data_IF_249993419023
#
_entry.id   IF_249993419023
#
_cell.length_a   1.000
_cell.length_b   1.000
_cell.length_c   1.000
_cell.angle_alpha   90.00
_cell.angle_beta   90.00
_cell.angle_gamma   90.00
#
_symmetry.space_group_name_H-M   'P 1'
#
loop_
_entity.id
_entity.type
_entity.pdbx_description
1 polymer ?
#
# COMPACT_ATOMS: atom_id res chain seq x y z
N UNK A 1 -25.45 -3.32 -53.92
CA UNK A 1 -26.25 -3.80 -52.99
C UNK A 1 -24.70 -5.07 -51.77
N UNK A 2 -24.27 -4.92 -50.77
CA UNK A 2 -23.64 -5.50 -49.68
C UNK A 2 -23.86 -4.64 -48.53
N UNK A 3 -24.63 -5.71 -47.30
CA UNK A 3 -25.03 -5.21 -46.16
C UNK A 3 -24.00 -5.11 -45.33
N UNK A 4 -23.81 -4.21 -44.49
CA UNK A 4 -22.89 -3.77 -43.34
C UNK A 4 -23.37 -4.68 -42.27
N UNK A 5 -22.59 -5.48 -41.77
CA UNK A 5 -22.77 -6.57 -40.14
C UNK A 5 -22.03 -5.46 -39.36
N UNK A 6 -22.99 -5.51 -38.43
CA UNK A 6 -22.32 -4.39 -36.99
C UNK A 6 -21.44 -5.93 -36.28
N UNK A 7 -20.34 -4.95 -36.27
CA UNK A 7 -19.65 -5.83 -35.49
C UNK A 7 -19.73 -5.42 -33.94
N UNK A 8 -20.71 -6.21 -33.34
CA UNK A 8 -20.36 -6.20 -31.66
C UNK A 8 -19.30 -6.15 -30.93
N UNK A 9 -18.37 -5.51 -30.57
CA UNK A 9 -17.78 -5.06 -29.28
C UNK A 9 -17.92 -5.59 -28.54
N UNK A 10 -17.35 -7.23 -28.54
CA UNK A 10 -16.80 -8.24 -27.12
C UNK A 10 -15.72 -7.78 -26.63
N UNK A 11 -15.74 -7.62 -25.15
CA UNK A 11 -14.45 -6.95 -24.34
C UNK A 11 -13.27 -7.98 -25.14
N UNK A 12 -12.18 -7.43 -24.95
CA UNK A 12 -10.74 -8.59 -25.26
C UNK A 12 -9.67 -8.13 -23.93
N UNK A 13 -10.81 -9.75 -23.15
CA UNK A 13 -9.60 -10.61 -22.35
C UNK A 13 -10.43 -11.91 -22.02
N UNK A 14 -9.53 -13.02 -22.59
CA UNK A 14 -10.11 -14.15 -22.66
C UNK A 14 -10.34 -14.19 -20.88
N UNK A 15 -11.09 -15.24 -20.46
CA UNK A 15 -11.93 -15.70 -19.22
C UNK A 15 -10.35 -16.74 -18.63
N UNK A 16 -9.94 -16.48 -17.49
CA UNK A 16 -9.08 -17.20 -16.85
C UNK A 16 -9.52 -18.50 -17.13
N UNK A 17 -8.29 -19.36 -17.76
CA UNK A 17 -8.25 -20.91 -18.08
C UNK A 17 -9.11 -21.81 -16.37
N UNK A 18 -9.82 -22.11 -16.72
CA UNK A 18 -10.46 -23.57 -16.18
C UNK A 18 -9.82 -24.80 -16.50
N UNK A 19 -8.63 -24.72 -15.98
CA UNK A 19 -7.96 -26.25 -16.55
C UNK A 19 -8.34 -27.04 -15.45
N UNK A 20 -9.04 -28.04 -16.07
CA UNK A 20 -9.81 -28.93 -15.95
C UNK A 20 -8.68 -30.48 -15.35
N UNK A 21 -8.06 -30.42 -14.49
CA UNK A 21 -6.78 -31.21 -14.15
C UNK A 21 -7.97 -33.05 -14.04
N UNK A 22 -8.19 -33.75 -14.79
CA UNK A 22 -8.51 -35.10 -14.62
C UNK A 22 -7.47 -35.94 -13.75
N UNK A 23 -7.36 -36.19 -12.54
CA UNK A 23 -6.75 -37.09 -11.72
C UNK A 23 -6.81 -38.67 -12.00
N UNK A 24 -6.18 -39.44 -12.11
CA UNK A 24 -6.46 -40.72 -12.60
C UNK A 24 -6.29 -41.40 -11.16
N UNK A 25 -7.45 -42.04 -10.77
CA UNK A 25 -7.89 -43.18 -10.21
C UNK A 25 -7.47 -44.11 -9.63
N UNK A 26 -6.12 -44.34 -8.38
CA UNK A 26 -5.84 -45.35 -8.22
C UNK A 26 -6.44 -45.96 -7.38
N UNK A 27 -6.79 -46.74 -7.22
CA UNK A 27 -7.92 -47.87 -5.76
C UNK A 27 -6.66 -48.52 -5.33
N UNK A 28 -6.75 -47.85 -4.12
CA UNK A 28 -6.10 -48.57 -3.07
C UNK A 28 -6.79 -48.85 -1.46
N UNK A 29 -7.63 -49.44 -0.86
CA UNK A 29 -7.89 -49.97 0.30
C UNK A 29 -7.67 -49.55 1.09
N UNK A 30 -7.97 -48.53 2.55
CA UNK A 30 -7.66 -47.92 3.57
C UNK A 30 -8.83 -47.63 4.39
N UNK A 31 -8.88 -47.93 5.34
CA UNK A 31 -9.53 -47.64 6.86
C UNK A 31 -11.05 -46.42 6.65
N UNK A 32 -11.91 -46.31 7.64
CA UNK A 32 -12.69 -45.16 7.73
C UNK A 32 -12.14 -43.84 7.95
N UNK A 33 -10.78 -43.72 8.20
CA UNK A 33 -10.40 -42.09 8.44
C UNK A 33 -9.92 -42.09 7.33
N UNK A 34 -9.85 -42.93 6.01
CA UNK A 34 -9.37 -41.98 4.88
C UNK A 34 -10.90 -42.16 4.02
N UNK A 35 -11.80 -42.50 4.85
CA UNK A 35 -13.24 -42.22 3.84
C UNK A 35 -13.79 -40.67 4.87
N UNK A 36 -13.34 -40.49 5.46
CA UNK A 36 -13.48 -39.02 6.53
C UNK A 36 -12.62 -38.00 5.70
N UNK A 37 -11.61 -38.28 5.43
CA UNK A 37 -10.32 -37.40 4.44
C UNK A 37 -10.76 -37.27 3.32
N UNK A 38 -11.63 -38.29 2.42
CA UNK A 38 -12.04 -37.81 0.98
C UNK A 38 -13.35 -37.56 0.56
N UNK A 39 -13.64 -36.44 1.39
CA UNK A 39 -14.71 -35.49 1.00
C UNK A 39 -13.30 -34.14 1.10
N UNK A 40 -13.20 -33.64 0.09
CA UNK A 40 -12.10 -32.70 -0.63
C UNK A 40 -12.29 -31.72 0.58
N UNK A 41 -13.89 -31.04 0.82
CA UNK A 41 -13.87 -30.32 1.27
C UNK A 41 -13.65 -30.37 3.30
N UNK A 42 -13.52 -31.39 3.29
CA UNK A 42 -13.30 -31.86 4.81
C UNK A 42 -11.61 -31.84 5.20
N UNK A 43 -10.92 -32.23 4.34
CA UNK A 43 -9.54 -31.79 4.28
C UNK A 43 -8.97 -30.13 4.26
N UNK A 44 -9.64 -29.82 3.02
CA UNK A 44 -8.85 -28.43 2.72
C UNK A 44 -9.72 -27.02 4.07
N UNK A 45 -11.18 -27.76 5.29
CA UNK A 45 -11.18 -27.07 6.20
C UNK A 45 -10.28 -27.49 7.27
N UNK A 46 -9.46 -28.67 7.37
CA UNK A 46 -8.55 -29.33 8.50
C UNK A 46 -7.40 -28.86 8.20
N UNK A 47 -6.83 -28.26 6.96
CA UNK A 47 -5.50 -27.51 7.00
C UNK A 47 -5.68 -26.23 6.77
N UNK A 48 -7.41 -25.44 6.90
CA UNK A 48 -7.34 -23.77 7.18
C UNK A 48 -7.40 -23.67 8.58
N UNK A 49 -8.05 -24.29 9.11
CA UNK A 49 -8.20 -24.77 10.68
C UNK A 49 -6.96 -23.57 11.55
N UNK A 50 -5.89 -24.06 11.66
CA UNK A 50 -4.74 -23.05 12.34
C UNK A 50 -4.73 -21.86 12.07
N UNK A 51 -4.93 -21.32 10.46
CA UNK A 51 -5.27 -20.10 10.01
C UNK A 51 -6.03 -19.46 10.72
N UNK A 52 -7.31 -20.31 10.51
CA UNK A 52 -8.80 -19.30 10.96
C UNK A 52 -8.97 -19.29 11.94
N UNK A 53 -8.50 -20.55 13.08
CA UNK A 53 -8.42 -20.62 14.28
C UNK A 53 -7.48 -19.07 15.18
N UNK A 54 -5.87 -19.04 14.94
CA UNK A 54 -5.28 -17.97 14.82
C UNK A 54 -5.72 -16.68 14.37
N UNK A 55 -6.24 -16.56 13.00
CA UNK A 55 -7.03 -15.49 13.11
C UNK A 55 -8.05 -14.70 13.40
N UNK A 56 -9.26 -15.18 13.92
CA UNK A 56 -9.87 -15.79 15.04
C UNK A 56 -9.84 -15.15 16.34
N UNK A 57 -8.77 -16.04 17.04
CA UNK A 57 -8.22 -15.75 18.29
C UNK A 57 -7.56 -14.31 18.46
N UNK A 58 -6.55 -13.97 17.59
CA UNK A 58 -5.68 -13.51 17.60
C UNK A 58 -6.07 -11.81 16.93
N UNK A 59 -6.96 -11.48 15.82
CA UNK A 59 -7.51 -10.37 14.95
C UNK A 59 -8.59 -10.22 15.28
N UNK A 60 -9.97 -11.55 15.33
CA UNK A 60 -11.42 -11.22 15.00
C UNK A 60 -11.66 -10.68 16.46
N UNK A 61 -11.32 -11.11 17.68
CA UNK A 61 -12.01 -11.14 18.96
C UNK A 61 -11.26 -9.94 19.53
N UNK A 62 -10.51 -9.28 19.84
CA UNK A 62 -9.76 -8.26 19.98
C UNK A 62 -9.91 -7.07 19.21
N UNK A 63 -10.27 -7.56 18.11
CA UNK A 63 -11.05 -6.28 17.01
C UNK A 63 -12.45 -5.70 17.79
N UNK A 64 -13.14 -7.13 18.07
CA UNK A 64 -14.68 -7.20 18.37
C UNK A 64 -15.11 -6.40 20.19
N UNK A 65 -14.08 -6.75 20.95
CA UNK A 65 -13.70 -6.12 21.87
C UNK A 65 -13.37 -4.39 21.94
N UNK A 66 -12.34 -4.26 20.91
CA UNK A 66 -12.06 -2.93 20.43
C UNK A 66 -13.43 -1.93 20.21
N UNK A 67 -14.16 -2.59 19.16
CA UNK A 67 -15.32 -2.32 18.86
C UNK A 67 -16.38 -1.92 19.47
N UNK A 68 -16.27 -3.18 20.49
CA UNK A 68 -17.38 -2.82 21.84
C UNK A 68 -16.64 -1.37 22.94
N UNK A 69 -15.64 -1.58 23.42
CA UNK A 69 -15.72 -0.52 23.89
C UNK A 69 -15.64 1.15 23.24
N UNK A 70 -15.96 0.64 22.06
CA UNK A 70 -15.86 2.43 21.02
C UNK A 70 -17.23 2.99 21.73
N UNK A 71 -17.86 2.44 21.92
CA UNK A 71 -19.73 2.71 22.09
C UNK A 71 -19.36 2.71 24.08
N UNK A 72 -18.68 2.43 24.65
CA UNK A 72 -18.61 2.43 26.20
C UNK A 72 -17.67 3.44 26.81
N UNK A 73 -17.65 4.35 28.02
CA UNK A 73 -16.82 5.19 28.64
C UNK A 73 -15.70 4.58 29.54
N UNK A 74 -15.43 3.19 28.86
CA UNK A 74 -14.12 2.54 29.54
C UNK A 74 -12.66 3.19 29.40
N UNK A 75 -12.79 3.56 30.45
CA UNK A 75 -11.16 4.03 30.63
C UNK A 75 -10.17 3.48 31.59
N UNK A 76 -8.60 3.05 31.10
CA UNK A 76 -7.99 2.22 32.10
C UNK A 76 -7.61 2.66 33.35
N UNK A 77 -8.66 2.35 34.30
CA UNK A 77 -8.56 2.57 35.62
C UNK A 77 -9.72 2.58 36.27
N UNK A 78 -10.75 2.88 35.15
CA UNK A 78 -12.71 2.74 35.51
C UNK A 78 -12.59 1.10 35.60
N UNK A 79 -13.55 1.42 36.93
CA UNK A 79 -13.78 -0.20 37.45
C UNK A 79 -15.15 -1.02 36.99
N UNK A 80 -16.11 0.50 35.92
CA UNK A 80 -16.84 -0.01 35.24
C UNK A 80 -17.14 0.69 34.07
N UNK A 81 -17.35 0.08 32.58
CA UNK A 81 -17.58 0.71 31.24
C UNK A 81 -19.20 0.91 31.36
N UNK A 82 -19.73 1.95 31.64
CA UNK A 82 -20.93 2.28 30.82
C UNK A 82 -21.38 2.25 29.49
N UNK A 83 -22.16 1.87 29.18
CA UNK A 83 -22.35 1.93 27.78
C UNK A 83 -22.95 3.43 27.45
N UNK A 84 -22.49 4.21 26.39
CA UNK A 84 -22.16 5.74 26.21
C UNK A 84 -23.13 6.26 24.33
N UNK A 85 -23.28 4.91 23.66
CA UNK A 85 -23.64 4.77 22.47
C UNK A 85 -22.59 5.50 21.52
N UNK A 86 -22.88 6.85 20.46
CA UNK A 86 -22.32 7.26 19.82
C UNK A 86 -21.24 8.68 20.40
N UNK A 87 -21.39 8.71 21.54
CA UNK A 87 -21.08 10.07 22.58
C UNK A 87 -19.12 10.16 22.05
N UNK A 88 -18.83 9.20 22.01
CA UNK A 88 -17.45 8.73 21.81
C UNK A 88 -17.24 9.40 20.28
N UNK A 89 -18.01 8.93 19.18
CA UNK A 89 -18.23 9.50 17.61
C UNK A 89 -18.26 10.55 17.77
N UNK A 90 -19.48 11.30 18.66
CA UNK A 90 -19.50 12.51 18.31
C UNK A 90 -18.47 13.55 18.52
N UNK A 91 -17.59 13.12 20.11
CA UNK A 91 -16.32 14.10 20.57
C UNK A 91 -15.77 14.32 19.66
N UNK A 92 -15.14 12.95 19.00
CA UNK A 92 -14.53 12.70 17.90
C UNK A 92 -14.11 13.49 16.93
N UNK A 93 -15.50 13.53 16.20
CA UNK A 93 -16.02 14.78 15.07
C UNK A 93 -16.06 16.42 15.80
N UNK A 94 -15.58 16.94 16.83
CA UNK A 94 -15.86 18.00 17.71
C UNK A 94 -14.61 18.35 17.89
N UNK A 95 -13.04 17.35 17.47
CA UNK A 95 -11.80 17.93 18.02
C UNK A 95 -11.15 18.12 17.07
N UNK A 96 -11.03 19.16 17.02
CA UNK A 96 -10.10 20.24 15.96
C UNK A 96 -8.44 19.06 15.71
N UNK A 97 -7.77 18.19 16.30
CA UNK A 97 -7.13 17.89 16.09
C UNK A 97 -7.07 16.93 15.32
N UNK A 98 -7.99 16.52 15.79
CA UNK A 98 -8.76 14.75 14.83
C UNK A 98 -8.83 15.16 13.57
N UNK A 99 -9.35 16.01 13.40
CA UNK A 99 -10.19 16.70 12.09
C UNK A 99 -8.77 17.39 11.69
N UNK A 100 -8.35 17.52 11.69
CA UNK A 100 -6.68 18.44 10.99
C UNK A 100 -5.91 17.00 11.08
N UNK A 101 -5.75 16.05 11.65
CA UNK A 101 -4.92 14.62 11.39
C UNK A 101 -5.10 14.41 10.24
N UNK A 102 -6.18 14.34 10.68
CA UNK A 102 -7.39 12.95 9.02
C UNK A 102 -7.40 14.19 7.62
N UNK A 103 -7.21 15.25 7.54
CA UNK A 103 -6.81 16.01 6.50
C UNK A 103 -5.58 15.69 6.32
N UNK A 104 -4.24 15.98 6.96
CA UNK A 104 -3.18 15.79 6.39
C UNK A 104 -3.00 14.40 5.98
N UNK A 105 -3.51 13.56 6.57
CA UNK A 105 -3.34 12.38 6.31
C UNK A 105 -3.88 12.02 5.04
N UNK A 106 -5.08 11.80 4.84
CA UNK A 106 -5.42 12.24 3.44
C UNK A 106 -4.81 12.81 2.47
N UNK A 107 -4.61 13.99 2.55
CA UNK A 107 -3.41 14.74 1.81
C UNK A 107 -2.45 13.83 1.56
N UNK A 108 -1.73 13.41 2.52
CA UNK A 108 -0.13 12.54 2.14
C UNK A 108 -0.75 11.87 1.43
N UNK A 109 -1.87 11.00 1.40
CA UNK A 109 -2.36 9.28 1.22
C UNK A 109 -2.51 9.91 -0.27
N UNK A 110 -3.63 10.72 -0.67
CA UNK A 110 -3.66 11.02 -1.53
C UNK A 110 -2.43 11.56 -3.21
N UNK A 111 -1.62 12.46 -2.46
CA UNK A 111 0.01 12.58 -3.13
C UNK A 111 0.60 11.30 -3.49
N UNK A 112 1.24 10.99 -2.13
CA UNK A 112 1.84 9.80 -1.60
C UNK A 112 1.88 8.75 -2.58
N UNK A 113 0.53 7.90 -2.61
CA UNK A 113 0.42 6.86 -3.28
C UNK A 113 0.36 6.79 -5.01
N UNK A 114 -1.10 7.78 -5.23
CA UNK A 114 -0.12 7.72 -7.10
C UNK A 114 1.41 7.92 -7.39
N UNK A 115 1.96 9.28 -6.78
CA UNK A 115 3.19 9.79 -7.46
C UNK A 115 4.10 8.18 -7.45
N UNK A 116 3.94 7.38 -6.09
CA UNK A 116 4.91 6.30 -6.07
C UNK A 116 4.37 5.72 -6.65
N UNK A 117 3.22 5.11 -6.89
CA UNK A 117 2.65 3.81 -8.16
C UNK A 117 3.59 4.34 -9.38
N UNK A 118 2.89 5.55 -10.00
CA UNK A 118 3.18 5.87 -11.25
C UNK A 118 4.70 6.14 -11.47
N UNK A 119 6.04 6.35 -10.47
CA UNK A 119 7.13 6.00 -10.84
C UNK A 119 7.74 4.94 -10.50
N UNK A 120 6.75 3.68 -9.76
CA UNK A 120 7.74 2.37 -9.45
C UNK A 120 6.96 1.81 -11.02
N UNK A 121 5.84 2.24 -11.70
CA UNK A 121 5.01 1.34 -12.96
C UNK A 121 5.93 1.93 -13.90
N UNK A 122 6.36 3.51 -14.13
CA UNK A 122 7.53 4.27 -14.82
C UNK A 122 8.83 3.18 -14.89
N UNK A 123 9.72 2.80 -13.76
CA UNK A 123 10.85 2.12 -13.82
C UNK A 123 10.33 0.67 -13.87
N UNK A 124 9.70 0.03 -13.45
CA UNK A 124 9.37 -1.44 -13.91
C UNK A 124 9.10 -1.08 -15.30
N UNK A 125 8.13 -0.26 -16.01
CA UNK A 125 8.29 -0.36 -17.40
C UNK A 125 9.74 -0.64 -18.34
N UNK A 126 10.35 0.37 -17.40
CA UNK A 126 11.81 1.03 -18.37
C UNK A 126 12.83 -0.27 -18.11
N UNK A 127 12.48 -0.94 -17.51
CA UNK A 127 13.07 -2.01 -16.61
C UNK A 127 12.80 -3.93 -17.59
N UNK A 128 11.68 -3.72 -18.55
CA UNK A 128 10.92 -4.75 -19.18
C UNK A 128 12.04 -4.91 -20.38
N UNK A 129 12.64 -3.80 -20.87
CA UNK A 129 13.34 -3.67 -21.91
C UNK A 129 14.61 -5.07 -21.18
N UNK A 130 15.07 -5.83 -22.12
CA UNK A 130 16.12 -7.01 -22.21
C UNK A 130 17.53 -6.05 -22.06
N UNK A 131 18.35 -6.47 -21.13
CA UNK A 131 19.64 -5.91 -20.72
C UNK A 131 20.20 -6.67 -19.39
N UNK A 132 21.56 -7.00 -19.21
CA UNK A 132 22.44 -8.12 -19.11
C UNK A 132 22.10 -7.15 -17.61
N UNK A 133 22.43 -6.21 -17.27
CA UNK A 133 22.02 -5.48 -15.97
C UNK A 133 21.00 -5.21 -15.29
N UNK A 134 19.83 -5.39 -16.05
CA UNK A 134 18.53 -5.46 -15.65
C UNK A 134 17.88 -5.83 -14.17
N UNK A 135 18.70 -6.89 -13.57
CA UNK A 135 18.33 -7.79 -12.31
C UNK A 135 19.04 -6.71 -11.17
N UNK A 136 21.10 -6.78 -12.09
CA UNK A 136 21.16 -5.53 -10.53
C UNK A 136 20.70 -4.07 -10.21
N UNK A 137 19.66 -3.57 -11.45
CA UNK A 137 19.16 -2.26 -11.23
C UNK A 137 17.79 -2.29 -10.27
N UNK A 138 17.17 -4.01 -10.54
CA UNK A 138 16.21 -4.34 -10.02
C UNK A 138 16.30 -4.65 -8.36
N UNK A 139 17.72 -5.56 -8.49
CA UNK A 139 18.36 -5.30 -7.04
C UNK A 139 18.33 -3.75 -5.93
N UNK A 140 19.35 -2.91 -6.48
CA UNK A 140 19.45 -1.81 -6.55
C UNK A 140 18.22 -0.80 -6.22
N UNK A 141 17.59 -0.67 -7.01
CA UNK A 141 15.96 -0.09 -6.89
C UNK A 141 14.97 -0.91 -5.90
N UNK A 142 15.18 -2.28 -5.33
CA UNK A 142 14.30 -2.68 -4.21
C UNK A 142 15.16 -2.50 -3.03
N UNK A 143 16.96 -2.27 -2.86
CA UNK A 143 17.02 -1.38 -1.34
C UNK A 143 16.51 -0.44 -0.59
N UNK A 144 15.95 0.24 -1.12
CA UNK A 144 14.98 1.46 -0.58
C UNK A 144 14.05 0.98 0.38
N UNK A 145 13.15 0.32 -0.36
CA UNK A 145 12.32 -0.64 0.44
C UNK A 145 12.75 -1.30 1.08
N UNK A 146 13.46 -2.12 1.30
CA UNK A 146 14.07 -2.84 2.26
C UNK A 146 14.14 -2.21 3.60
N UNK A 147 15.25 -0.96 3.45
CA UNK A 147 15.67 -0.52 4.78
C UNK A 147 14.63 0.47 4.97
N UNK A 148 13.54 1.36 4.34
CA UNK A 148 12.37 2.43 4.25
C UNK A 148 12.54 2.45 5.15
N UNK A 149 11.57 1.62 6.25
CA UNK A 149 10.97 1.71 7.45
C UNK A 149 11.94 2.07 8.65
N UNK A 150 13.07 1.66 8.03
CA UNK A 150 14.04 1.73 9.36
C UNK A 150 14.26 3.42 9.86
N UNK A 151 14.25 3.81 11.44
CA UNK A 151 14.48 5.23 12.40
C UNK A 151 15.57 5.67 11.87
N UNK A 152 16.99 4.83 11.33
CA UNK A 152 18.45 5.05 10.62
C UNK A 152 17.85 6.00 9.65
N UNK A 153 17.19 5.26 8.77
CA UNK A 153 16.50 6.47 7.19
C UNK A 153 16.24 7.18 7.74
N UNK A 154 14.95 7.52 8.51
CA UNK A 154 14.33 8.31 8.82
C UNK A 154 14.71 9.76 9.57
N UNK A 155 16.33 9.43 9.94
CA UNK A 155 17.20 10.33 11.01
C UNK A 155 18.02 11.08 9.40
N UNK A 156 18.35 9.95 8.89
CA UNK A 156 19.04 10.53 7.60
C UNK A 156 18.45 11.67 6.52
N UNK A 157 17.39 11.07 6.46
CA UNK A 157 16.18 12.13 5.85
C UNK A 157 15.87 13.43 6.56
N UNK A 158 15.70 13.41 7.62
CA UNK A 158 15.93 14.24 8.71
C UNK A 158 16.60 15.41 8.50
N UNK A 159 18.10 14.76 8.37
CA UNK A 159 19.50 15.43 8.03
C UNK A 159 19.84 15.75 7.12
N UNK A 160 19.03 15.42 6.00
CA UNK A 160 18.82 16.24 4.10
C UNK A 160 18.56 17.01 4.33
N UNK A 161 17.02 17.11 5.18
CA UNK A 161 16.12 18.31 4.71
C UNK A 161 16.77 19.54 5.44
N UNK A 162 17.60 19.07 6.40
CA UNK A 162 17.65 20.09 7.96
C UNK A 162 18.22 21.72 6.97
N UNK A 163 18.17 22.71 7.82
CA UNK A 163 18.59 24.33 7.32
C UNK A 163 20.24 24.10 6.37
N UNK A 164 20.68 23.85 7.56
CA UNK A 164 22.28 22.80 7.42
C UNK A 164 22.07 21.94 6.14
N UNK A 165 21.46 21.11 5.76
CA UNK A 165 21.26 19.66 4.89
C UNK A 165 21.88 19.82 3.45
N UNK A 166 22.08 19.02 3.00
CA UNK A 166 22.30 18.70 1.72
C UNK A 166 21.56 19.66 0.41
N UNK A 167 20.13 19.27 0.81
CA UNK A 167 19.47 19.76 -0.15
C UNK A 167 19.38 21.70 -0.36
N UNK A 168 19.27 21.52 0.75
CA UNK A 168 20.08 23.58 0.99
C UNK A 168 21.04 24.00 0.79
N UNK A 169 22.00 23.43 0.64
CA UNK A 169 23.50 23.45 -0.02
C UNK A 169 23.28 23.36 -1.35
N UNK A 170 22.72 22.61 -1.65
CA UNK A 170 22.54 22.59 -3.51
C UNK A 170 21.84 23.52 -3.76
N UNK A 171 20.41 23.95 -3.09
CA UNK A 171 20.12 25.37 -3.34
C UNK A 171 20.61 26.20 -3.19
N UNK A 172 21.64 26.76 -2.18
CA UNK A 172 22.89 27.78 -1.68
C UNK A 172 23.47 27.38 -3.09
N UNK A 173 24.67 26.98 -3.58
CA UNK A 173 25.10 26.43 -4.76
C UNK A 173 24.46 27.00 -5.90
N UNK A 174 23.05 27.07 -6.01
CA UNK A 174 22.28 27.43 -7.65
C UNK A 174 21.57 28.81 -7.34
N UNK A 175 22.45 29.86 -6.38
CA UNK A 175 22.23 31.00 -5.81
C UNK A 175 20.46 31.26 -5.10
N UNK A 176 19.64 30.02 -4.95
CA UNK A 176 18.36 30.10 -4.35
C UNK A 176 18.08 30.47 -2.51
N UNK A 177 17.81 31.03 -2.45
CA UNK A 177 17.16 30.77 -1.11
C UNK A 177 16.72 29.79 -0.35
N UNK A 178 17.48 29.68 0.91
CA UNK A 178 17.60 28.53 1.77
C UNK A 178 16.03 28.17 2.32
N UNK A 179 15.52 27.09 1.94
CA UNK A 179 14.25 26.88 2.13
C UNK A 179 14.22 26.10 3.69
N UNK A 180 13.67 26.49 4.77
CA UNK A 180 13.25 25.85 5.99
C UNK A 180 12.11 24.74 5.91
N UNK A 181 12.40 23.81 5.62
CA UNK A 181 11.40 22.46 4.78
C UNK A 181 10.54 22.31 6.30
N UNK A 182 11.30 21.85 7.63
CA UNK A 182 10.60 21.55 8.64
C UNK A 182 9.64 22.49 9.73
N UNK A 183 10.21 24.13 8.90
CA UNK A 183 9.56 25.18 9.84
C UNK A 183 8.63 25.79 9.31
N UNK A 184 8.36 25.40 8.04
CA UNK A 184 7.12 26.32 7.27
C UNK A 184 6.11 24.86 7.31
N UNK A 185 4.90 25.06 7.97
CA UNK A 185 3.30 24.36 7.55
C UNK A 185 3.24 23.70 6.38
N UNK A 186 3.22 24.37 5.44
CA UNK A 186 3.06 24.02 4.13
C UNK A 186 3.65 23.02 3.46
N UNK A 187 4.84 23.25 3.92
CA UNK A 187 6.23 21.90 2.87
C UNK A 187 6.59 21.10 4.24
N UNK A 188 6.47 21.02 5.18
CA UNK A 188 7.03 19.79 6.12
C UNK A 188 5.92 17.96 5.25
N UNK A 189 5.18 18.77 5.07
CA UNK A 189 4.45 17.21 4.47
C UNK A 189 5.65 16.99 2.95
N UNK A 190 6.17 17.55 2.50
CA UNK A 190 7.31 17.33 0.96
C UNK A 190 8.01 16.12 1.56
N UNK A 191 9.27 16.18 2.37
CA UNK A 191 10.05 15.69 2.64
C UNK A 191 9.94 14.48 2.90
N UNK A 192 8.66 13.87 3.80
CA UNK A 192 7.81 12.79 3.83
C UNK A 192 7.15 12.15 2.92
N UNK A 193 6.50 12.83 1.46
CA UNK A 193 6.38 12.26 0.58
C UNK A 193 7.31 11.96 -0.69
N UNK A 194 8.14 12.66 -0.60
CA UNK A 194 9.77 11.97 -1.10
C UNK A 194 10.16 10.89 -0.53
N UNK A 195 10.30 10.67 0.57
CA UNK A 195 10.62 9.79 1.24
C UNK A 195 10.02 8.39 0.98
N UNK A 196 8.66 8.53 1.32
CA UNK A 196 7.70 7.62 0.46
C UNK A 196 7.59 7.05 -1.04
N UNK A 197 7.30 7.92 -1.63
CA UNK A 197 8.19 7.71 -3.35
C UNK A 197 9.95 7.36 -3.26
N UNK A 198 10.46 7.26 -2.71
CA UNK A 198 11.76 6.66 -2.76
C UNK A 198 11.71 5.32 -2.55
N UNK A 199 10.84 4.71 -1.39
CA UNK A 199 10.68 3.32 -1.32
C UNK A 199 10.07 2.69 -2.07
N UNK A 200 9.82 2.98 -3.40
CA UNK A 200 8.87 2.34 -4.65
C UNK A 200 9.08 0.95 -4.97
N UNK A 201 10.29 0.69 -4.57
CA UNK A 201 10.72 -0.76 -5.14
C UNK A 201 9.89 -2.04 -5.14
N UNK A 202 9.10 -2.14 -3.80
CA UNK A 202 8.64 -2.80 -3.90
C UNK A 202 7.39 -3.48 -4.46
N UNK A 203 6.67 -2.00 -5.10
CA UNK A 203 5.72 -1.88 -5.94
C UNK A 203 6.38 -2.21 -7.96
N UNK A 204 7.51 -1.53 -7.50
CA UNK A 204 7.88 -1.80 -9.22
C UNK A 204 8.18 -3.21 -8.87
N UNK A 205 8.34 -3.96 -8.25
CA UNK A 205 8.75 -5.47 -8.28
C UNK A 205 7.76 -5.89 -8.99
N UNK A 206 6.28 -6.10 -8.42
CA UNK A 206 4.82 -6.37 -8.92
C UNK A 206 5.00 -6.09 -9.92
N UNK A 207 5.04 -4.56 -10.38
CA UNK A 207 4.91 -4.14 -11.37
C UNK A 207 5.31 -5.00 -12.96
N UNK A 208 6.50 -4.97 -12.59
CA UNK A 208 7.53 -5.64 -13.01
C UNK A 208 7.15 -7.34 -13.67
N UNK A 209 7.10 -8.07 -12.61
CA UNK A 209 6.59 -9.32 -12.40
C UNK A 209 4.99 -9.30 -13.61
N UNK A 210 3.77 -8.38 -13.65
CA UNK A 210 2.80 -8.23 -14.14
C UNK A 210 3.13 -7.96 -15.59
N UNK A 211 4.17 -7.03 -15.74
CA UNK A 211 4.33 -6.71 -16.99
C UNK A 211 4.87 -7.68 -17.71
N UNK A 212 5.44 -9.04 -17.17
CA UNK A 212 6.26 -10.05 -18.12
C UNK A 212 5.10 -11.14 -18.27
N UNK A 213 3.96 -11.13 -17.58
CA UNK A 213 2.76 -12.13 -18.05
C UNK A 213 1.81 -11.85 -19.07
N UNK A 214 1.86 -10.45 -19.80
CA UNK A 214 1.25 -9.86 -20.57
C UNK A 214 1.71 -10.90 -22.01
N UNK A 215 1.00 -11.06 -22.98
CA UNK A 215 1.31 -12.34 -23.95
C UNK A 215 1.90 -10.76 -24.91
N UNK A 216 3.38 -11.62 -25.25
CA UNK A 216 3.94 -10.70 -26.13
C UNK A 216 3.01 -10.63 -27.80
N UNK A 217 2.39 -11.49 -27.98
CA UNK A 217 1.01 -11.83 -29.33
C UNK A 217 0.21 -10.65 -29.55
N UNK A 218 -0.05 -9.50 -28.27
CA UNK A 218 -0.92 -8.48 -28.42
C UNK A 218 0.00 -7.16 -28.65
N UNK A 219 1.16 -7.07 -28.48
CA UNK A 219 1.98 -5.97 -29.08
C UNK A 219 2.35 -6.23 -30.47
N UNK A 220 2.72 -7.63 -30.78
CA UNK A 220 2.79 -7.83 -32.26
C UNK A 220 1.40 -7.61 -33.32
N UNK A 221 0.58 -7.80 -32.58
CA UNK A 221 -0.78 -7.52 -33.48
C UNK A 221 -0.89 -6.07 -33.38
N UNK A 222 -1.11 -5.36 -32.20
CA UNK A 222 -0.69 -3.77 -32.23
C UNK A 222 0.09 -3.06 -32.94
N UNK A 223 1.25 -3.89 -33.33
CA UNK A 223 2.13 -3.44 -34.33
C UNK A 223 1.97 -3.45 -36.00
N UNK A 224 1.31 -4.60 -36.10
CA UNK A 224 0.91 -5.11 -37.89
C UNK A 224 -0.05 -3.74 -38.10
N UNK A 225 -1.01 -3.52 -36.98
CA UNK A 225 -2.58 -2.33 -36.89
C UNK A 225 -1.63 -0.97 -36.68
N UNK A 226 -0.56 -0.94 -37.01
CA UNK A 226 0.31 0.31 -36.93
C UNK A 226 0.31 1.13 -35.88
N UNK A 227 0.16 0.30 -34.81
CA UNK A 227 -0.15 1.47 -33.21
C UNK A 227 1.48 1.85 -32.86
N UNK A 228 1.53 2.78 -32.28
CA UNK A 228 2.88 3.04 -31.63
C UNK A 228 2.90 3.19 -30.62
N UNK A 229 4.37 3.26 -29.60
CA UNK A 229 4.68 2.84 -28.41
C UNK A 229 3.66 3.38 -26.81
N UNK A 230 3.56 4.33 -27.61
CA UNK A 230 2.49 5.49 -26.12
C UNK A 230 1.20 4.56 -26.29
N UNK A 231 0.57 4.12 -27.58
CA UNK A 231 -1.08 3.85 -27.36
C UNK A 231 -0.77 2.25 -27.15
N UNK A 232 -0.05 1.43 -27.48
CA UNK A 232 -0.01 0.02 -27.17
C UNK A 232 0.05 -0.13 -25.30
N UNK A 233 0.91 1.13 -24.65
CA UNK A 233 0.81 1.44 -23.68
C UNK A 233 -0.37 1.51 -22.60
N UNK A 234 -1.39 2.86 -23.41
CA UNK A 234 -2.65 3.02 -22.84
C UNK A 234 -3.47 2.10 -22.77
N UNK A 235 -3.49 1.35 -24.15
CA UNK A 235 -4.36 0.71 -24.56
C UNK A 235 -4.30 -0.79 -24.61
N UNK A 236 -3.15 -1.27 -24.27
CA UNK A 236 -2.40 -2.67 -23.87
C UNK A 236 -2.22 -3.11 -22.66
N UNK A 237 -0.95 -2.39 -22.43
CA UNK A 237 -0.01 -2.70 -21.28
C UNK A 237 -1.45 -1.49 -19.52
N UNK A 238 -1.86 -0.76 -20.12
CA UNK A 238 -2.36 -0.40 -18.72
C UNK A 238 -3.44 -1.16 -18.18
N UNK A 239 -4.34 -1.63 -19.02
CA UNK A 239 -5.60 -2.22 -19.03
C UNK A 239 -5.57 -3.34 -18.78
N UNK A 240 -4.31 -4.85 -19.53
CA UNK A 240 -4.30 -5.70 -18.80
C UNK A 240 -2.90 -5.60 -17.28
N UNK A 241 -2.74 -4.93 -16.84
CA UNK A 241 -2.04 -4.58 -15.74
C UNK A 241 -3.16 -4.01 -14.87
N UNK A 242 -4.31 -3.61 -15.17
CA UNK A 242 -5.35 -2.77 -13.86
C UNK A 242 -5.50 -3.80 -12.66
N UNK A 243 -5.58 -5.66 -12.50
CA UNK A 243 -5.94 -5.52 -11.36
C UNK A 243 -4.43 -6.12 -10.69
N UNK A 244 -3.17 -5.64 -11.18
CA UNK A 244 -1.91 -5.27 -10.58
C UNK A 244 -1.86 -4.06 -9.83
N UNK A 245 -2.67 -3.25 -10.60
CA UNK A 245 -2.51 -1.75 -10.14
C UNK A 245 -3.58 -2.09 -8.99
N UNK A 246 -4.50 -2.21 -9.10
CA UNK A 246 -5.33 -2.43 -7.89
C UNK A 246 -5.13 -3.12 -6.88
N UNK A 247 -4.40 -3.83 -6.64
CA UNK A 247 -3.92 -4.89 -5.92
C UNK A 247 -2.49 -3.76 -5.29
N UNK A 248 -1.89 -2.83 -5.79
CA UNK A 248 -0.91 -2.18 -5.08
C UNK A 248 -1.67 -0.66 -4.74
N UNK A 249 -2.67 -0.49 -5.55
CA UNK A 249 -3.03 0.73 -4.68
C UNK A 249 -3.44 0.60 -3.47
N UNK A 250 -4.46 -0.51 -3.00
CA UNK A 250 -5.04 -0.42 -2.16
C UNK A 250 -4.16 -1.14 -0.79
N UNK A 251 -2.74 -1.90 -1.40
CA UNK A 251 -1.61 -2.10 -0.34
C UNK A 251 -0.96 -1.10 0.26
N UNK A 252 -0.78 -0.05 -0.77
CA UNK A 252 0.21 1.18 -0.38
C UNK A 252 -0.73 2.46 0.18
N UNK A 253 -2.31 1.89 -0.04
CA UNK A 253 -2.84 3.18 0.78
C UNK A 253 -3.25 2.62 1.94
N UNK A 254 -3.37 1.32 2.32
CA UNK A 254 -3.21 0.84 3.77
C UNK A 254 -1.90 1.29 4.39
N UNK A 255 -0.69 1.16 3.61
CA UNK A 255 0.63 1.02 4.18
C UNK A 255 0.93 2.86 4.80
N UNK A 256 0.20 3.69 3.51
CA UNK A 256 0.39 5.47 3.98
C UNK A 256 -0.74 5.42 5.06
N UNK A 257 -1.53 5.12 5.20
CA UNK A 257 -2.10 5.36 6.71
C UNK A 257 -1.65 5.06 7.70
N UNK A 258 -0.92 3.92 7.80
CA UNK A 258 0.13 3.08 8.88
C UNK A 258 1.41 4.17 9.10
N UNK A 259 1.52 5.47 8.17
CA UNK A 259 3.10 5.91 8.25
C UNK A 259 3.17 6.75 9.29
N UNK A 260 3.30 5.98 10.69
CA UNK A 260 3.47 6.68 11.94
C UNK A 260 4.76 7.24 11.93
N UNK A 261 5.77 6.10 12.21
CA UNK A 261 6.83 6.77 12.30
C UNK A 261 7.94 7.04 11.88
N UNK A 262 8.20 7.60 10.56
CA UNK A 262 8.80 8.38 9.66
C UNK A 262 8.46 10.02 9.91
N UNK A 263 7.47 9.61 10.21
CA UNK A 263 6.55 11.26 10.42
C UNK A 263 7.17 11.69 11.75
N UNK A 264 6.70 10.59 12.75
CA UNK A 264 7.14 11.06 14.55
C UNK A 264 8.53 11.65 14.39
N UNK A 265 9.74 10.80 13.51
CA UNK A 265 11.24 10.58 13.64
C UNK A 265 11.31 12.10 13.02
N UNK A 266 10.83 12.63 11.97
CA UNK A 266 11.17 13.49 11.04
C UNK A 266 10.99 14.98 11.95
N UNK A 267 9.63 14.63 12.13
CA UNK A 267 9.02 16.12 12.17
C UNK A 267 8.35 16.15 13.83
N UNK A 268 8.35 15.30 14.39
CA UNK A 268 7.42 14.79 15.78
C UNK A 268 6.20 15.70 15.88
N UNK A 269 5.44 15.72 14.94
CA UNK A 269 4.22 16.19 14.37
C UNK A 269 3.94 18.10 13.74
N UNK A 270 5.51 18.53 13.97
CA UNK A 270 5.52 20.27 13.83
C UNK A 270 5.57 19.93 12.03
N UNK A 271 5.68 21.77 11.60
CA UNK A 271 5.16 22.59 12.89
C UNK A 271 3.69 22.52 13.13
N UNK A 272 2.99 23.29 14.24
CA UNK A 272 1.71 23.58 14.60
C UNK A 272 0.81 22.24 13.77
N UNK A 273 1.16 21.43 14.31
CA UNK A 273 0.46 19.83 13.89
C UNK A 273 0.29 19.59 13.01
N UNK A 274 1.00 20.15 11.54
CA UNK A 274 1.15 20.08 10.18
C UNK A 274 1.35 18.92 9.68
N UNK A 275 1.91 17.81 10.40
CA UNK A 275 2.49 16.49 10.40
C UNK A 275 2.25 15.59 10.98
N UNK A 276 0.75 15.75 11.77
CA UNK A 276 0.45 14.94 12.78
C UNK A 276 -0.44 13.57 11.64
N UNK A 277 -0.15 12.88 12.20
CA UNK A 277 -0.47 11.12 11.10
C UNK A 277 -1.50 10.78 12.21
N UNK A 278 -3.08 10.45 11.66
CA UNK A 278 -4.12 9.96 12.18
C UNK A 278 -3.42 9.18 13.23
N UNK A 279 -2.52 8.27 12.87
CA UNK A 279 -2.11 7.33 13.99
C UNK A 279 -1.45 7.80 15.42
N UNK A 280 -1.37 9.10 15.53
CA UNK A 280 -0.46 10.11 16.49
C UNK A 280 -1.64 10.39 17.61
N UNK A 281 -2.94 10.89 17.00
CA UNK A 281 -4.01 10.96 17.62
C UNK A 281 -4.60 10.30 18.54
N UNK A 282 -4.37 8.90 18.38
CA UNK A 282 -4.74 7.76 18.55
C UNK A 282 -4.13 7.46 20.19
N UNK A 283 -4.59 8.13 21.15
CA UNK A 283 -4.29 7.81 23.02
C UNK A 283 -3.49 6.59 22.72
N UNK A 284 -2.27 6.61 23.13
CA UNK A 284 -1.34 5.49 23.61
C UNK A 284 -1.56 5.35 25.00
N UNK A 285 -1.56 4.17 25.39
CA UNK A 285 -1.44 4.10 26.71
C UNK A 285 -0.14 4.15 27.96
N UNK A 286 0.31 5.00 27.43
CA UNK A 286 1.61 6.04 27.62
C UNK A 286 1.24 7.10 28.05
N UNK A 287 0.44 8.12 26.90
CA UNK A 287 -0.06 8.99 26.96
C UNK A 287 -1.25 9.37 27.94
N UNK A 288 -1.56 8.26 28.52
CA UNK A 288 -2.41 7.88 30.06
C UNK A 288 -1.94 7.54 31.67
N UNK A 289 -0.68 7.56 31.17
CA UNK A 289 -0.01 7.27 32.72
C UNK A 289 1.02 8.16 33.03
N UNK A 290 0.23 9.63 32.89
CA UNK A 290 0.97 10.73 33.54
C UNK A 290 1.76 11.54 33.02
N UNK A 291 1.75 12.33 32.21
CA UNK A 291 2.40 13.69 32.63
C UNK A 291 1.78 14.45 33.84
N UNK A 292 2.72 14.28 34.87
CA UNK A 292 2.85 15.49 35.52
C UNK A 292 3.51 16.21 35.53
#
# INVERSE_FOLDING_TARGET
>A
MLRAGTVRKKGLCPPFLKGRYSFVKGQTSTSALKRFMNKDNTVGHVFAFPFIFGFVCFSLIPVCISFYYAFTNYSLGSKTAAFIGFKNFLRLFQDEVFLKSLAITLKYVLISVPLKLTFALLVAYLLTRPSRMVTFYRSLYYLPSLVGGSVAVALVWKQLFARKGLFNSVLANMDMSTINWFGNQKLALYPLILMSVWQFGSSMIIFAAGLKEIPVSYYEAARIDGARGYQSFFRITLPCLSPIILYNLIMQTISAFMAFTQAMIITNGGPNNSTICLLYTSPSPRDISGSR
#
